data_IF_358093287337
#
_entry.id   IF_358093287337
#
_cell.length_a   1.000
_cell.length_b   1.000
_cell.length_c   1.000
_cell.angle_alpha   90.00
_cell.angle_beta   90.00
_cell.angle_gamma   90.00
#
_symmetry.space_group_name_H-M   'P 1'
#
loop_
_entity.id
_entity.type
_entity.pdbx_description
1 polymer ?
#
# COMPACT_ATOMS: atom_id res chain seq x y z
N UNK A 1 4.17 15.92 36.34
CA UNK A 1 4.49 16.54 35.17
C UNK A 1 3.46 15.55 33.80
N UNK A 2 2.83 16.14 33.03
CA UNK A 2 2.65 15.20 31.86
C UNK A 2 3.16 14.77 30.94
N UNK A 3 3.80 13.06 30.59
CA UNK A 3 4.81 13.08 30.08
C UNK A 3 4.59 13.43 28.53
N UNK A 4 4.86 14.05 27.48
CA UNK A 4 4.62 14.55 26.29
C UNK A 4 5.37 13.48 25.76
N UNK A 5 4.57 12.17 25.01
CA UNK A 5 4.33 11.19 23.98
C UNK A 5 4.96 12.20 22.72
N UNK A 6 6.46 12.58 22.68
CA UNK A 6 6.82 12.72 21.41
C UNK A 6 6.74 12.47 20.15
N UNK A 7 5.94 12.97 19.40
CA UNK A 7 5.35 12.51 17.84
C UNK A 7 6.41 11.89 17.60
N UNK A 8 6.07 10.31 17.23
CA UNK A 8 6.69 9.48 16.19
C UNK A 8 7.56 9.93 14.98
N UNK A 9 8.82 10.23 14.92
CA UNK A 9 9.58 10.84 13.61
C UNK A 9 8.38 9.86 12.50
N UNK A 10 7.76 10.89 11.62
CA UNK A 10 7.46 10.31 10.69
C UNK A 10 8.27 9.27 9.88
N UNK A 11 7.94 7.79 9.96
CA UNK A 11 8.81 7.11 8.86
C UNK A 11 9.12 7.33 7.84
N UNK A 12 10.84 7.04 7.18
CA UNK A 12 10.94 7.91 5.98
C UNK A 12 9.86 6.73 4.97
N UNK A 13 10.13 7.53 3.78
CA UNK A 13 9.26 6.72 2.83
C UNK A 13 10.15 5.80 1.89
N UNK A 14 11.74 5.58 2.59
CA UNK A 14 12.38 4.65 2.44
C UNK A 14 12.21 3.47 2.91
N UNK A 15 12.28 3.63 3.98
CA UNK A 15 12.14 2.88 5.29
C UNK A 15 10.83 1.90 5.17
N UNK A 16 9.86 2.80 4.78
CA UNK A 16 8.59 2.14 4.61
C UNK A 16 8.36 1.39 3.08
N UNK A 17 8.84 1.74 2.24
CA UNK A 17 9.41 1.12 1.03
C UNK A 17 9.72 -0.32 1.26
N UNK A 18 10.92 -0.35 1.67
CA UNK A 18 11.92 -1.68 2.65
C UNK A 18 10.47 -2.17 3.50
N UNK A 19 10.18 -1.78 4.60
CA UNK A 19 8.82 -2.80 4.95
C UNK A 19 7.90 -3.54 3.82
N UNK A 20 7.47 -2.69 3.09
CA UNK A 20 6.35 -2.99 2.01
C UNK A 20 7.14 -4.78 1.24
N UNK A 21 8.18 -4.24 1.25
CA UNK A 21 8.89 -5.14 0.05
C UNK A 21 9.43 -6.51 0.70
N UNK A 22 9.35 -6.66 1.60
CA UNK A 22 9.75 -7.43 3.06
C UNK A 22 8.15 -8.25 3.35
N UNK A 23 7.47 -7.31 3.60
CA UNK A 23 5.88 -7.92 3.72
C UNK A 23 5.21 -8.67 2.10
N UNK A 24 5.14 -8.01 1.31
CA UNK A 24 4.90 -8.96 0.07
C UNK A 24 5.54 -10.09 -0.28
N UNK A 25 6.67 -10.51 0.30
CA UNK A 25 7.47 -11.41 0.00
C UNK A 25 7.51 -12.42 1.22
N UNK A 26 7.10 -12.15 2.31
CA UNK A 26 6.01 -13.15 3.19
C UNK A 26 4.97 -13.46 2.32
N UNK A 27 3.80 -12.49 2.34
CA UNK A 27 2.75 -12.94 1.47
C UNK A 27 2.83 -13.73 0.54
N UNK A 28 4.18 -13.88 -0.64
CA UNK A 28 3.71 -14.44 -1.57
C UNK A 28 4.82 -15.57 -0.94
N UNK A 29 5.57 -15.98 0.00
CA UNK A 29 5.74 -17.27 0.29
C UNK A 29 4.67 -17.90 0.92
N UNK A 30 4.03 -17.42 1.62
CA UNK A 30 2.56 -18.00 2.45
C UNK A 30 1.96 -18.21 1.80
N UNK A 31 1.26 -18.08 0.17
CA UNK A 31 0.32 -18.05 -0.63
C UNK A 31 0.90 -19.41 -1.60
N UNK A 32 2.51 -19.57 -1.67
CA UNK A 32 3.27 -20.42 -2.24
C UNK A 32 3.42 -21.38 -1.18
N UNK A 33 3.16 -21.62 -0.10
CA UNK A 33 2.88 -22.75 0.69
C UNK A 33 1.62 -23.33 1.07
N UNK A 34 0.88 -22.68 0.92
CA UNK A 34 -0.99 -22.39 0.89
C UNK A 34 -0.84 -23.56 0.16
N UNK A 35 -0.41 -23.42 -1.57
CA UNK A 35 -0.73 -23.93 -3.19
C UNK A 35 -0.57 -24.93 -3.09
N UNK A 36 1.21 -25.12 -2.58
CA UNK A 36 1.50 -26.46 -2.42
C UNK A 36 1.08 -27.39 -1.74
N UNK A 37 0.64 -27.12 -0.57
CA UNK A 37 -0.07 -27.83 -0.03
C UNK A 37 -1.23 -28.26 -0.05
N UNK A 38 -1.79 -27.41 -0.65
CA UNK A 38 -3.36 -27.69 -1.62
C UNK A 38 -2.85 -29.16 -2.90
N UNK A 39 -1.94 -28.58 -3.56
CA UNK A 39 -1.69 -29.84 -4.43
C UNK A 39 -1.28 -31.11 -4.01
N UNK A 40 -0.70 -31.37 -2.56
CA UNK A 40 -0.27 -32.45 -2.28
C UNK A 40 -1.44 -33.26 -1.15
N UNK A 41 -2.59 -32.66 -0.70
CA UNK A 41 -3.87 -32.75 -0.56
C UNK A 41 -3.65 -32.75 0.81
N UNK A 42 -2.76 -32.13 1.53
CA UNK A 42 -2.16 -31.91 3.10
C UNK A 42 -3.34 -30.82 3.59
N UNK A 43 -4.12 -30.08 2.68
CA UNK A 43 -4.68 -28.83 2.84
C UNK A 43 -5.95 -29.23 1.97
N UNK A 44 -7.29 -29.22 2.40
CA UNK A 44 -8.28 -29.23 1.15
C UNK A 44 -8.52 -28.22 0.56
N UNK A 45 -9.22 -28.42 -0.70
CA UNK A 45 -9.39 -27.53 -1.83
C UNK A 45 -11.00 -26.97 -1.83
N UNK A 46 -10.86 -26.74 -0.44
CA UNK A 46 -12.72 -25.48 -0.22
C UNK A 46 -12.47 -24.62 -0.20
N UNK A 47 -14.19 -23.89 -0.04
CA UNK A 47 -14.30 -22.50 -0.40
C UNK A 47 -13.78 -21.73 0.50
N UNK A 48 -13.62 -22.01 1.48
CA UNK A 48 -12.27 -21.15 2.79
C UNK A 48 -11.14 -21.04 2.46
N UNK A 49 -10.18 -22.24 2.28
CA UNK A 49 -8.72 -22.23 1.85
C UNK A 49 -8.68 -21.03 0.25
N UNK A 50 -9.80 -21.15 -0.81
CA UNK A 50 -9.75 -20.05 -2.10
C UNK A 50 -9.99 -19.00 -1.20
N UNK A 51 -10.41 -18.56 -0.15
CA UNK A 51 -11.03 -17.26 -0.35
C UNK A 51 -10.25 -16.79 0.99
N UNK A 52 -9.16 -17.73 1.41
CA UNK A 52 -8.04 -16.97 1.95
C UNK A 52 -6.64 -16.56 1.26
N UNK A 53 -6.75 -17.69 0.12
CA UNK A 53 -6.01 -17.50 -0.93
C UNK A 53 -5.65 -15.99 -1.78
N UNK A 54 -7.42 -15.64 -2.12
CA UNK A 54 -7.71 -14.58 -2.93
C UNK A 54 -7.66 -13.37 -1.91
N UNK A 55 -7.69 -13.88 -0.38
CA UNK A 55 -7.54 -12.22 0.57
C UNK A 55 -5.96 -11.73 0.63
N UNK A 56 -5.07 -12.93 0.66
CA UNK A 56 -3.82 -12.80 0.42
C UNK A 56 -3.46 -11.53 -1.24
N UNK A 57 -3.74 -12.24 -2.22
CA UNK A 57 -3.76 -11.47 -3.44
C UNK A 57 -4.18 -10.03 -3.25
N UNK A 58 -5.61 -9.57 -2.69
CA UNK A 58 -5.82 -8.55 -2.28
C UNK A 58 -4.67 -7.77 -1.54
N UNK A 59 -4.31 -8.17 -0.36
CA UNK A 59 -3.52 -7.79 0.55
C UNK A 59 -2.24 -7.53 -0.16
N UNK A 60 -1.35 -8.21 -1.05
CA UNK A 60 -0.54 -8.28 -2.08
C UNK A 60 -0.78 -6.84 -2.66
N UNK A 61 -1.64 -6.75 -3.63
CA UNK A 61 -1.93 -6.18 -4.03
C UNK A 61 -2.12 -4.17 -4.21
N UNK A 62 -3.18 -4.79 -2.37
CA UNK A 62 -2.53 -3.30 -1.80
C UNK A 62 -1.55 -2.70 -1.26
N UNK A 63 -0.63 -3.75 -0.93
CA UNK A 63 0.76 -2.95 -0.49
C UNK A 63 1.67 -2.69 -1.73
N UNK A 64 1.18 -3.36 -2.67
CA UNK A 64 1.91 -2.73 -3.97
C UNK A 64 1.39 -1.18 -4.18
N UNK A 65 0.20 -1.26 -4.53
CA UNK A 65 -0.06 0.44 -4.64
C UNK A 65 0.32 1.05 -3.06
N UNK A 66 0.45 0.72 -2.28
CA UNK A 66 1.45 1.24 -1.00
C UNK A 66 2.71 1.93 -1.13
N UNK A 67 3.68 0.93 -1.67
CA UNK A 67 4.70 1.00 -2.39
C UNK A 67 5.05 1.82 -3.45
N UNK A 68 3.83 1.99 -4.60
CA UNK A 68 4.59 3.09 -5.42
C UNK A 68 4.01 4.17 -5.52
N UNK A 69 3.06 4.40 -4.39
CA UNK A 69 2.63 5.87 -3.74
C UNK A 69 4.00 6.25 -3.25
N UNK A 70 4.78 5.39 -2.07
CA UNK A 70 5.43 6.21 -1.84
C UNK A 70 7.07 6.64 -2.78
N UNK A 71 7.22 5.44 -3.55
CA UNK A 71 8.36 5.59 -4.80
C UNK A 71 8.13 7.03 -5.64
N UNK A 72 6.53 6.94 -5.87
CA UNK A 72 6.06 8.27 -6.11
C UNK A 72 6.39 9.74 -5.51
N UNK A 73 6.16 9.57 -4.13
CA UNK A 73 6.71 10.49 -3.00
C UNK A 73 8.19 10.92 -3.03
N UNK A 74 8.53 10.05 -3.14
CA UNK A 74 10.49 9.76 -3.07
C UNK A 74 11.18 10.34 -4.44
N UNK A 75 10.24 10.79 -5.51
CA UNK A 75 10.56 11.39 -6.80
C UNK A 75 11.02 10.93 -7.93
N UNK A 76 11.01 9.14 -7.66
CA UNK A 76 10.58 7.75 -8.54
C UNK A 76 9.84 8.58 -9.71
N UNK A 77 10.36 8.74 -10.68
CA UNK A 77 9.63 8.58 -12.34
C UNK A 77 8.98 7.24 -12.16
N UNK A 78 8.05 7.78 -12.79
CA UNK A 78 6.90 6.77 -12.51
C UNK A 78 5.84 7.08 -14.02
N UNK A 79 5.84 5.76 -14.94
CA UNK A 79 4.88 5.78 -16.08
C UNK A 79 3.19 6.64 -15.88
N UNK A 80 2.83 6.52 -14.59
CA UNK A 80 1.74 6.58 -14.94
C UNK A 80 1.58 7.32 -12.86
N UNK A 81 0.56 7.72 -12.53
CA UNK A 81 0.41 8.53 -11.52
C UNK A 81 -0.21 6.54 -10.52
N UNK A 82 0.32 6.70 -9.81
CA UNK A 82 0.04 5.33 -8.52
C UNK A 82 -1.24 5.38 -8.30
N UNK A 83 -1.89 4.18 -8.11
CA UNK A 83 -3.34 3.68 -7.45
C UNK A 83 -3.15 4.62 -6.20
N UNK A 84 -4.43 4.30 -5.67
CA UNK A 84 -4.80 5.23 -4.08
C UNK A 84 -4.36 4.42 -3.52
N UNK A 85 -3.19 4.45 -2.43
CA UNK A 85 -3.15 3.78 -1.20
C UNK A 85 -4.25 4.02 -0.17
N UNK A 86 -4.30 2.62 0.70
CA UNK A 86 -5.50 2.40 1.33
C UNK A 86 -4.84 2.54 2.73
N UNK A 87 -3.42 2.57 3.23
CA UNK A 87 -2.91 2.67 4.73
C UNK A 87 -2.06 3.98 4.50
N UNK A 88 -1.56 4.45 3.29
CA UNK A 88 -0.75 5.80 3.81
C UNK A 88 -1.37 7.23 2.85
N UNK A 89 -1.04 8.03 3.51
CA UNK A 89 -1.71 9.19 3.49
C UNK A 89 -0.07 10.17 2.49
N UNK A 90 -0.43 10.77 1.63
CA UNK A 90 0.91 11.22 0.82
C UNK A 90 0.85 12.50 1.36
N UNK A 91 2.26 13.20 1.53
CA UNK A 91 2.54 14.27 1.41
C UNK A 91 1.63 15.33 0.03
N UNK A 92 0.61 15.69 0.31
CA UNK A 92 0.10 16.56 -1.28
C UNK A 92 1.15 17.71 -1.61
N UNK A 93 1.24 18.05 -0.73
CA UNK A 93 2.11 19.34 -0.98
C UNK A 93 3.49 18.94 -2.34
N UNK A 94 4.23 17.78 -1.77
CA UNK A 94 5.24 17.39 -2.39
C UNK A 94 4.76 16.64 -3.56
N UNK A 95 3.94 15.89 -3.54
CA UNK A 95 2.80 15.31 -4.52
C UNK A 95 2.56 15.92 -5.65
N UNK A 96 2.16 16.99 -5.56
CA UNK A 96 1.80 17.43 -6.29
C UNK A 96 2.84 18.50 -6.80
N UNK A 97 3.92 18.71 -6.16
CA UNK A 97 5.04 19.18 -6.74
C UNK A 97 6.19 17.93 -7.73
N UNK A 98 5.70 16.85 -7.49
CA UNK A 98 6.70 15.75 -8.64
C UNK A 98 5.51 15.26 -9.59
N UNK A 99 3.94 15.67 -9.54
CA UNK A 99 2.91 15.75 -10.63
C UNK A 99 3.65 16.86 -11.78
N UNK A 100 3.24 18.08 -11.05
CA UNK A 100 4.02 18.92 -11.92
C UNK A 100 5.75 18.99 -12.71
N UNK A 101 6.40 18.21 -12.04
CA UNK A 101 7.71 17.84 -12.73
C UNK A 101 7.68 16.90 -13.72
N UNK A 102 6.88 16.11 -13.38
CA UNK A 102 6.65 15.00 -14.65
C UNK A 102 5.60 15.43 -15.72
N UNK A 103 5.51 16.62 -15.63
CA UNK A 103 4.41 17.19 -17.33
C UNK A 103 3.17 16.69 -16.91
N UNK A 104 2.40 16.62 -15.95
CA UNK A 104 1.18 16.24 -15.33
C UNK A 104 0.21 17.58 -15.36
N UNK A 105 -1.29 17.67 -16.25
CA UNK A 105 -1.40 18.64 -16.28
C UNK A 105 -2.41 18.74 -15.37
N UNK A 106 -3.12 20.14 -15.06
CA UNK A 106 -3.27 20.79 -13.73
C UNK A 106 -4.72 20.04 -13.21
N UNK A 107 -6.05 19.16 -14.43
CA UNK A 107 -6.61 18.72 -14.41
C UNK A 107 -6.52 17.26 -13.40
N UNK A 108 -5.44 16.39 -14.25
CA UNK A 108 -4.56 15.42 -13.50
C UNK A 108 -3.80 15.72 -11.47
N UNK A 109 -3.94 16.76 -11.42
CA UNK A 109 -2.97 17.65 -10.28
C UNK A 109 -4.33 17.65 -9.37
N UNK A 110 -4.95 18.21 -9.75
CA UNK A 110 -5.98 18.71 -8.74
C UNK A 110 -7.17 17.22 -8.28
N UNK A 111 -7.52 16.47 -9.64
CA UNK A 111 -7.74 15.18 -9.42
C UNK A 111 -7.15 14.38 -8.26
N UNK A 112 -5.89 13.91 -8.60
CA UNK A 112 -4.93 13.54 -7.04
C UNK A 112 -5.50 13.79 -5.52
N UNK A 113 -4.88 15.32 -5.76
CA UNK A 113 -5.28 15.89 -4.60
C UNK A 113 -6.74 15.61 -3.80
N UNK A 114 -7.35 15.98 -4.73
CA UNK A 114 -9.05 15.36 -4.15
C UNK A 114 -9.24 14.12 -4.08
N UNK A 115 -8.44 12.90 -4.42
CA UNK A 115 -8.39 11.50 -4.47
C UNK A 115 -7.94 11.53 -2.98
N UNK A 116 -6.86 12.46 -2.10
CA UNK A 116 -6.00 12.08 -1.18
C UNK A 116 -6.90 13.36 0.40
N UNK A 117 -7.29 14.37 -0.47
CA UNK A 117 -8.10 14.98 0.72
C UNK A 117 -9.39 14.38 1.44
N UNK A 118 -9.92 13.68 0.80
CA UNK A 118 -11.27 13.16 1.46
C UNK A 118 -11.10 12.00 1.97
N UNK A 119 -9.64 11.72 2.44
CA UNK A 119 -9.45 10.20 3.15
C UNK A 119 -9.03 10.59 4.51
N UNK A 120 -10.07 9.57 5.26
CA UNK A 120 -9.76 9.19 6.55
C UNK A 120 -9.01 7.89 6.32
N UNK A 121 -7.97 7.10 6.89
CA UNK A 121 -6.84 6.47 6.91
C UNK A 121 -7.76 4.86 7.76
N UNK A 122 -8.65 4.59 7.26
CA UNK A 122 -9.12 3.06 7.89
C UNK A 122 -8.54 2.17 8.20
N UNK A 123 -8.41 1.93 9.68
CA UNK A 123 -8.10 0.65 9.98
C UNK A 123 -8.98 -0.07 10.72
N UNK A 124 -9.71 -0.36 9.23
CA UNK A 124 -11.09 -0.92 8.70
C UNK A 124 -10.27 -2.46 8.31
N UNK A 125 -9.93 -3.18 9.14
CA UNK A 125 -9.77 -4.63 9.61
C UNK A 125 -10.07 -5.04 10.48
N UNK A 126 -10.91 -4.70 10.97
CA UNK A 126 -11.59 -4.77 12.91
C UNK A 126 -13.11 -4.18 12.81
N UNK A 127 -13.69 -3.73 11.33
CA UNK A 127 -15.24 -3.52 11.92
C UNK A 127 -15.68 -5.23 11.35
N UNK A 128 -15.97 -5.97 12.01
CA UNK A 128 -16.93 -6.64 12.27
C UNK A 128 -18.30 -6.24 12.47
#
# INVERSE_FOLDING_TARGET
MPTQTQPQNPIKDEDRIEYIDSHIDFLLGAKSTFVRNIGLGTIAHDEAVMRLLNNIDIMISSEEADRDVCRFNSGAMMQSIPPKSRNFQPNLDQRESNLRADGYDETMVSSDRQLYAGQSIGLSILSR
#
